data_IF_280835489674
#
_entry.id   IF_280835489674
#
_cell.length_a   1.000
_cell.length_b   1.000
_cell.length_c   1.000
_cell.angle_alpha   90.00
_cell.angle_beta   90.00
_cell.angle_gamma   90.00
#
_symmetry.space_group_name_H-M   'P 1'
#
loop_
_entity.id
_entity.type
_entity.pdbx_description
1 polymer ?
#
# COMPACT_ATOMS: atom_id res chain seq x y z
N UNK A 1 7.24 -7.55 10.89
CA UNK A 1 8.03 -7.35 12.43
C UNK A 1 6.84 -7.04 13.38
N UNK A 2 5.27 -7.53 13.27
CA UNK A 2 4.39 -7.02 14.23
C UNK A 2 3.59 -8.79 14.64
N UNK A 3 4.50 -9.84 14.34
CA UNK A 3 3.48 -10.92 15.03
C UNK A 3 3.85 -11.13 16.43
N UNK A 4 5.20 -11.26 17.27
CA UNK A 4 5.09 -10.93 18.40
C UNK A 4 4.61 -10.23 19.73
N UNK A 5 4.43 -8.89 19.29
CA UNK A 5 3.78 -7.78 19.70
C UNK A 5 2.55 -7.94 19.48
N UNK A 6 1.88 -8.56 18.18
CA UNK A 6 0.38 -9.12 18.21
C UNK A 6 -0.29 -9.96 19.40
N UNK A 7 0.81 -11.51 19.42
CA UNK A 7 0.64 -12.48 20.40
C UNK A 7 0.48 -11.76 21.43
N UNK A 8 1.54 -11.10 22.24
CA UNK A 8 1.43 -10.57 23.57
C UNK A 8 0.46 -9.52 23.72
N UNK A 9 -0.10 -8.59 22.52
CA UNK A 9 -1.00 -8.12 23.17
C UNK A 9 -2.39 -8.60 23.31
N UNK A 10 -2.74 -10.06 22.48
CA UNK A 10 -3.86 -10.64 22.42
C UNK A 10 -3.39 -11.48 23.66
N UNK A 11 -2.29 -11.95 24.53
CA UNK A 11 -2.47 -12.44 25.69
C UNK A 11 -2.86 -11.62 26.42
N UNK A 12 -2.32 -10.51 26.78
CA UNK A 12 -2.45 -9.11 27.66
C UNK A 12 -4.14 -8.50 27.72
N UNK A 13 -5.14 -8.86 26.56
CA UNK A 13 -6.21 -8.41 26.10
C UNK A 13 -6.59 -7.65 26.04
N UNK A 14 -5.20 -6.59 25.66
CA UNK A 14 -4.73 -5.35 25.16
C UNK A 14 -5.27 -4.93 23.59
N UNK A 15 -6.36 -4.74 23.92
CA UNK A 15 -7.36 -4.21 22.48
C UNK A 15 -7.36 -3.02 21.82
N UNK A 16 -6.73 -2.17 22.71
CA UNK A 16 -6.40 -0.67 22.47
C UNK A 16 -4.99 -0.42 21.92
N UNK A 17 -3.77 -1.34 22.76
CA UNK A 17 -2.72 -1.60 21.60
C UNK A 17 -2.87 -2.94 19.96
N UNK A 18 -3.63 -2.99 20.75
CA UNK A 18 -3.52 -3.99 19.17
C UNK A 18 -4.56 -3.12 18.07
N UNK A 19 -5.58 -2.76 18.25
CA UNK A 19 -6.11 -1.04 17.59
C UNK A 19 -4.60 0.19 17.00
N UNK A 20 -3.75 -0.05 17.90
CA UNK A 20 -3.05 1.01 17.27
C UNK A 20 -1.95 0.34 16.74
N UNK A 21 -1.49 -0.61 17.02
CA UNK A 21 -0.75 -1.82 15.77
C UNK A 21 -1.06 -1.61 14.84
N UNK A 22 -2.84 -2.11 14.31
CA UNK A 22 -3.46 -1.85 13.26
C UNK A 22 -3.88 -0.74 12.62
N UNK A 23 -3.61 0.19 13.58
CA UNK A 23 -4.17 2.03 12.28
C UNK A 23 -2.55 2.10 11.57
N UNK A 24 -1.74 1.73 13.06
CA UNK A 24 -0.23 2.40 12.53
C UNK A 24 0.63 1.48 10.89
N UNK A 25 -0.02 0.70 11.45
CA UNK A 25 0.68 -0.68 10.40
C UNK A 25 -0.11 -0.30 8.78
N UNK A 26 -1.55 0.21 9.04
CA UNK A 26 -2.68 0.40 7.84
C UNK A 26 -1.66 1.81 7.16
N UNK A 27 -1.36 2.56 7.78
CA UNK A 27 -1.03 3.76 7.56
C UNK A 27 0.60 3.86 6.97
N UNK A 28 1.04 3.38 7.58
CA UNK A 28 2.44 3.03 6.95
C UNK A 28 2.88 2.48 5.72
N UNK A 29 2.12 1.17 5.33
CA UNK A 29 1.83 0.56 4.60
C UNK A 29 1.01 1.06 3.16
N UNK A 30 0.14 2.01 3.15
CA UNK A 30 -0.43 2.52 2.52
C UNK A 30 0.50 3.89 2.18
N UNK A 31 1.24 4.70 2.90
CA UNK A 31 2.32 5.12 2.73
C UNK A 31 3.08 4.85 1.52
N UNK A 32 3.83 3.41 2.00
CA UNK A 32 4.91 3.12 1.03
C UNK A 32 4.30 2.21 -0.13
N UNK A 33 3.15 1.70 -0.55
CA UNK A 33 2.17 1.50 -1.56
C UNK A 33 1.85 2.68 -2.18
N UNK A 34 1.39 3.84 -1.88
CA UNK A 34 1.60 5.30 -2.72
C UNK A 34 2.50 5.73 -3.01
N UNK A 35 3.90 5.25 -2.39
CA UNK A 35 4.77 5.94 -2.76
C UNK A 35 5.47 5.50 -4.00
N UNK A 36 5.34 3.75 -3.78
CA UNK A 36 5.69 3.11 -5.01
C UNK A 36 4.98 2.83 -6.36
N UNK A 37 3.72 3.33 -5.94
CA UNK A 37 2.97 3.04 -7.24
C UNK A 37 2.80 3.92 -8.02
N UNK A 38 2.86 5.51 -7.11
CA UNK A 38 3.22 7.22 -7.47
C UNK A 38 4.45 7.10 -9.03
N UNK A 39 5.36 6.19 -8.37
CA UNK A 39 7.12 6.61 -9.09
C UNK A 39 6.98 5.52 -10.14
N UNK A 40 6.20 4.43 -9.70
CA UNK A 40 6.35 3.34 -11.15
C UNK A 40 5.14 3.92 -12.08
N UNK A 41 4.17 4.48 -12.02
CA UNK A 41 3.22 5.34 -12.66
C UNK A 41 3.32 5.97 -13.18
N UNK A 42 3.91 7.08 -12.69
CA UNK A 42 4.77 8.16 -13.26
C UNK A 42 5.78 8.15 -14.42
N UNK A 43 6.49 7.47 -14.10
CA UNK A 43 7.37 7.00 -14.83
C UNK A 43 7.50 5.66 -16.03
N UNK A 44 6.12 5.20 -16.01
CA UNK A 44 5.97 3.63 -16.97
C UNK A 44 6.04 4.06 -18.71
N UNK A 45 5.38 4.61 -18.89
CA UNK A 45 5.82 4.98 -20.23
C UNK A 45 7.11 5.32 -20.60
N UNK A 46 7.89 6.54 -19.73
CA UNK A 46 9.32 6.46 -19.97
C UNK A 46 9.79 5.32 -20.14
N UNK A 47 10.04 4.86 -18.69
CA UNK A 47 10.34 3.37 -18.39
C UNK A 47 10.42 2.31 -19.41
N UNK A 48 9.81 2.02 -20.39
CA UNK A 48 9.45 1.46 -21.46
C UNK A 48 10.08 1.99 -22.33
N UNK A 49 10.33 3.05 -22.75
CA UNK A 49 10.56 3.61 -24.14
C UNK A 49 12.01 3.53 -23.59
N UNK A 50 12.63 4.70 -22.86
CA UNK A 50 14.05 4.71 -22.37
C UNK A 50 15.09 3.43 -22.29
N UNK A 51 14.16 2.42 -22.34
CA UNK A 51 15.20 1.20 -21.86
C UNK A 51 14.58 0.22 -22.87
N UNK A 52 13.81 0.63 -23.75
CA UNK A 52 13.72 0.25 -25.06
C UNK A 52 13.49 -0.82 -25.12
N UNK A 53 12.48 -1.34 -24.41
CA UNK A 53 11.45 -2.59 -24.03
C UNK A 53 10.49 -2.55 -25.31
N UNK A 54 9.96 -4.03 -25.59
CA UNK A 54 9.12 -4.34 -26.60
C UNK A 54 7.76 -3.68 -26.25
N UNK A 55 7.29 -2.57 -27.43
CA UNK A 55 6.60 -1.87 -27.67
C UNK A 55 5.24 -2.11 -27.10
N UNK A 56 4.89 -3.56 -26.98
CA UNK A 56 3.71 -4.03 -26.47
C UNK A 56 3.41 -4.39 -24.82
N UNK A 57 4.45 -4.19 -24.16
CA UNK A 57 3.98 -3.95 -23.03
C UNK A 57 3.41 -2.38 -22.30
N UNK A 58 3.67 -0.91 -23.36
CA UNK A 58 2.85 -0.04 -23.38
C UNK A 58 1.40 -0.65 -22.92
N UNK A 59 0.62 -1.40 -23.74
CA UNK A 59 -0.53 -1.96 -24.01
C UNK A 59 -0.94 -2.40 -22.28
N UNK A 60 0.26 -3.00 -21.67
CA UNK A 60 0.27 -3.66 -20.16
C UNK A 60 -0.06 -2.33 -18.99
N UNK A 61 -0.31 -1.11 -19.87
CA UNK A 61 -0.95 -0.01 -18.96
C UNK A 61 -2.01 0.36 -17.88
N UNK A 62 -2.92 -0.20 -18.88
CA UNK A 62 -3.88 -0.29 -17.45
C UNK A 62 -3.61 -1.41 -16.41
N UNK A 63 -3.20 -3.00 -17.16
CA UNK A 63 -2.57 -4.14 -15.96
C UNK A 63 -1.79 -3.21 -14.50
N UNK A 64 -0.89 -2.26 -14.86
CA UNK A 64 -0.08 -1.68 -13.58
C UNK A 64 -1.00 -0.92 -13.30
N UNK A 65 -1.87 -0.12 -13.38
CA UNK A 65 -2.78 0.31 -12.67
C UNK A 65 -3.87 -0.45 -12.24
N UNK A 66 -4.37 -1.48 -12.47
CA UNK A 66 -5.44 -2.23 -11.51
C UNK A 66 -4.58 -2.85 -10.69
N UNK A 67 -3.06 -3.52 -11.17
CA UNK A 67 -2.39 -4.33 -9.61
C UNK A 67 -2.03 -3.02 -9.00
N UNK A 68 -1.75 -1.68 -9.35
CA UNK A 68 -1.08 -0.67 -8.27
C UNK A 68 -2.35 -0.78 -7.00
N UNK A 69 -4.06 -0.16 -7.75
CA UNK A 69 -5.09 -0.25 -6.78
C UNK A 69 -5.02 -1.58 -5.95
N UNK A 70 -4.95 -2.68 -6.35
CA UNK A 70 -5.49 -3.56 -5.45
C UNK A 70 -4.02 -4.14 -4.50
N UNK A 71 -2.90 -3.95 -5.06
CA UNK A 71 -1.94 -3.21 -3.55
C UNK A 71 -2.01 -1.99 -2.79
N UNK A 72 -2.63 -1.26 -2.94
CA UNK A 72 -3.61 -0.23 -2.38
C UNK A 72 -4.47 -0.83 -1.47
N UNK A 73 -5.11 -1.65 -2.25
CA UNK A 73 -6.54 -1.99 -1.32
C UNK A 73 -6.00 -3.03 0.15
N UNK A 74 -5.21 -4.07 -0.90
CA UNK A 74 -4.40 -5.18 0.40
C UNK A 74 -3.62 -4.29 1.18
N UNK A 75 -2.88 -3.45 1.36
CA UNK A 75 -1.65 -3.38 1.78
C UNK A 75 -2.32 -1.70 3.02
N UNK A 76 -2.71 -0.91 1.77
CA UNK A 76 -3.89 0.18 2.76
C UNK A 76 -5.08 -0.50 4.27
N UNK A 77 -5.58 -1.97 4.17
CA UNK A 77 -5.81 -2.43 4.98
C UNK A 77 -4.96 -3.07 6.54
N UNK A 78 -3.39 -2.81 6.00
CA UNK A 78 -2.84 -3.10 7.13
C UNK A 78 -2.85 -4.56 7.53
N UNK A 79 -2.44 -4.40 8.67
CA UNK A 79 -1.96 -6.33 9.23
C UNK A 79 -2.91 -6.92 9.54
N UNK A 80 -4.21 -7.02 8.79
CA UNK A 80 -5.92 -7.84 9.24
C UNK A 80 -5.25 -8.85 9.65
N UNK A 81 -5.09 -9.87 8.20
CA UNK A 81 -4.73 -10.69 8.43
C UNK A 81 -3.51 -11.68 9.80
N UNK A 82 -2.73 -10.95 10.42
CA UNK A 82 -1.75 -10.88 10.99
C UNK A 82 -2.60 -10.71 12.55
N UNK A 83 -3.50 -10.12 12.61
CA UNK A 83 -4.76 -9.58 13.73
C UNK A 83 -5.33 -10.77 14.23
N UNK A 84 -5.97 -11.42 13.15
CA UNK A 84 -7.02 -12.35 13.06
C UNK A 84 -6.23 -13.53 13.42
N UNK A 85 -4.95 -13.95 12.45
CA UNK A 85 -3.97 -15.06 12.48
C UNK A 85 -3.55 -15.67 14.31
N UNK A 86 -3.26 -14.30 15.01
CA UNK A 86 -2.47 -14.47 16.30
C UNK A 86 -3.69 -13.88 17.42
N UNK A 87 -5.01 -14.06 16.86
CA UNK A 87 -6.09 -14.27 18.12
C UNK A 87 -6.96 -15.68 18.06
N UNK A 88 -7.70 -16.18 19.12
CA UNK A 88 -8.26 -16.93 19.07
C UNK A 88 -9.29 -17.66 18.00
N UNK A 89 -9.13 -16.61 16.63
CA UNK A 89 -9.96 -16.76 15.66
C UNK A 89 -9.17 -17.35 14.55
N UNK A 90 -7.59 -17.56 14.77
CA UNK A 90 -6.97 -18.06 13.56
C UNK A 90 -7.45 -18.77 12.74
N UNK A 91 -8.10 -19.51 13.02
CA UNK A 91 -9.40 -19.85 11.28
C UNK A 91 -10.43 -19.02 10.72
N UNK A 92 -10.60 -18.33 11.07
CA UNK A 92 -10.97 -17.11 10.21
C UNK A 92 -9.76 -16.52 9.10
N UNK A 93 -8.64 -16.17 9.91
CA UNK A 93 -7.77 -16.37 8.15
C UNK A 93 -7.35 -16.97 7.93
N UNK A 94 -7.71 -18.67 8.43
CA UNK A 94 -7.56 -19.68 7.12
C UNK A 94 -8.48 -19.79 6.43
N UNK A 95 -10.20 -19.67 6.90
CA UNK A 95 -11.36 -19.93 5.95
C UNK A 95 -11.14 -18.32 4.97
N UNK A 96 -11.04 -17.13 4.74
CA UNK A 96 -10.61 -16.28 4.08
C UNK A 96 -9.81 -16.36 3.56
N UNK A 97 -8.55 -16.59 3.62
CA UNK A 97 -7.34 -17.17 2.91
C UNK A 97 -7.82 -18.27 1.38
N UNK A 98 -8.56 -19.27 2.16
CA UNK A 98 -9.56 -20.67 1.11
C UNK A 98 -10.19 -19.82 -0.17
N UNK A 99 -11.08 -18.70 0.89
CA UNK A 99 -12.21 -17.88 0.16
C UNK A 99 -11.94 -16.99 -1.01
N UNK A 100 -10.19 -16.57 -0.76
CA UNK A 100 -9.25 -15.90 -1.59
C UNK A 100 -9.02 -16.75 -2.65
N UNK A 101 -8.53 -17.75 -2.24
CA UNK A 101 -8.31 -18.82 -3.55
C UNK A 101 -9.44 -19.34 -4.15
N UNK A 102 -10.55 -19.24 -3.36
CA UNK A 102 -11.70 -19.54 -4.57
C UNK A 102 -12.61 -18.23 -5.24
N UNK A 103 -12.40 -17.31 -5.19
CA UNK A 103 -12.75 -16.41 -6.10
C UNK A 103 -11.79 -16.47 -7.06
N UNK A 104 -10.18 -16.22 -6.70
CA UNK A 104 -9.13 -16.26 -7.46
C UNK A 104 -9.47 -17.28 -9.14
N UNK A 105 -9.20 -18.40 -8.27
CA UNK A 105 -9.07 -19.20 -9.21
C UNK A 105 -9.88 -19.50 -10.67
N UNK A 106 -11.15 -19.46 -10.24
CA UNK A 106 -12.72 -19.54 -10.96
C UNK A 106 -12.27 -18.28 -11.90
N UNK A 107 -12.12 -16.92 -11.35
CA UNK A 107 -11.88 -15.58 -12.32
C UNK A 107 -10.98 -15.61 -13.19
N UNK A 108 -9.90 -15.98 -12.76
CA UNK A 108 -8.65 -16.20 -13.30
C UNK A 108 -9.06 -17.30 -14.80
N UNK A 109 -9.76 -18.54 -14.29
CA UNK A 109 -9.74 -19.10 -15.72
C UNK A 109 -11.00 -18.53 -16.53
N UNK A 110 -11.75 -17.50 -16.06
CA UNK A 110 -12.71 -16.94 -17.08
C UNK A 110 -12.34 -16.50 -17.52
N UNK A 111 -11.65 -15.16 -17.16
CA UNK A 111 -10.83 -14.12 -17.52
C UNK A 111 -10.00 -13.94 -18.31
N UNK A 112 -8.66 -14.83 -17.83
CA UNK A 112 -7.60 -14.81 -18.49
C UNK A 112 -7.63 -15.02 -20.37
N UNK A 113 -8.78 -16.37 -20.14
CA UNK A 113 -8.88 -16.85 -21.71
C UNK A 113 -9.17 -15.60 -22.53
N UNK A 114 -10.16 -14.71 -21.94
CA UNK A 114 -11.02 -13.60 -22.60
C UNK A 114 -10.26 -12.61 -23.20
N UNK A 115 -9.69 -11.95 -22.37
CA UNK A 115 -9.05 -10.48 -21.96
C UNK A 115 -7.71 -10.44 -21.83
N UNK A 116 -6.61 -11.88 -21.60
CA UNK A 116 -5.24 -11.75 -21.16
C UNK A 116 -5.09 -11.21 -19.95
N UNK A 117 -4.10 -10.62 -19.61
CA UNK A 117 -2.90 -10.11 -18.56
C UNK A 117 -3.88 -8.81 -17.70
N UNK A 118 -5.13 -8.40 -18.20
CA UNK A 118 -5.88 -8.02 -17.57
C UNK A 118 -6.88 -8.53 -17.30
N UNK A 119 -7.50 -9.67 -17.90
CA UNK A 119 -8.12 -10.34 -16.87
C UNK A 119 -7.63 -10.77 -15.78
N UNK A 120 -6.50 -10.93 -15.58
CA UNK A 120 -5.22 -12.03 -14.64
C UNK A 120 -5.51 -10.62 -13.25
N UNK A 121 -5.70 -8.80 -14.09
CA UNK A 121 -5.31 -7.89 -12.81
C UNK A 121 -6.39 -8.02 -12.52
N UNK A 122 -7.62 -8.01 -13.18
CA UNK A 122 -9.38 -7.52 -12.62
C UNK A 122 -9.56 -8.60 -11.98
N UNK A 123 -9.13 -10.36 -11.77
CA UNK A 123 -9.50 -10.96 -11.19
C UNK A 123 -9.05 -10.46 -9.77
N UNK A 124 -7.32 -10.33 -9.59
CA UNK A 124 -6.99 -10.21 -8.49
C UNK A 124 -7.19 -8.72 -8.03
N UNK A 125 -7.41 -7.98 -8.00
CA UNK A 125 -8.42 -6.78 -7.58
C UNK A 125 -9.10 -7.10 -7.32
N UNK A 126 -10.25 -7.80 -7.92
CA UNK A 126 -11.44 -8.23 -7.31
C UNK A 126 -11.51 -9.10 -6.05
N UNK A 127 -10.86 -9.86 -6.19
CA UNK A 127 -10.73 -10.96 -5.54
C UNK A 127 -10.13 -11.17 -3.63
N UNK A 128 -9.24 -9.69 -3.91
CA UNK A 128 -8.47 -9.16 -3.00
C UNK A 128 -9.11 -7.97 -2.59
N UNK A 129 -10.02 -7.39 -2.75
CA UNK A 129 -10.83 -6.37 -2.47
C UNK A 129 -11.80 -7.15 -0.96
N UNK A 130 -12.81 -7.85 -2.07
CA UNK A 130 -14.03 -9.30 -1.36
C UNK A 130 -13.12 -9.47 -0.26
N UNK A 131 -11.94 -10.17 -0.15
CA UNK A 131 -11.10 -10.82 0.86
C UNK A 131 -11.40 -9.39 2.18
N UNK A 132 -10.24 -8.91 1.40
CA UNK A 132 -9.91 -7.60 2.43
C UNK A 132 -11.43 -7.00 3.25
N UNK A 133 -12.28 -7.00 2.89
CA UNK A 133 -13.92 -6.68 3.03
C UNK A 133 -14.40 -8.23 3.98
N UNK A 134 -14.03 -8.57 3.84
CA UNK A 134 -14.66 -9.96 4.64
C UNK A 134 -13.89 -10.27 6.11
N UNK A 135 -12.66 -9.40 5.79
CA UNK A 135 -11.40 -9.38 7.19
C UNK A 135 -11.73 -7.91 7.88
N UNK A 136 -11.98 -6.73 7.19
CA UNK A 136 -12.20 -5.91 8.00
C UNK A 136 -14.14 -5.71 8.25
N UNK A 137 -15.34 -6.47 7.78
CA UNK A 137 -16.21 -6.93 8.61
C UNK A 137 -16.24 -8.08 9.45
N UNK A 138 -15.19 -8.66 9.41
CA UNK A 138 -14.97 -9.70 10.72
C UNK A 138 -14.53 -9.13 12.00
N UNK A 139 -13.02 -7.98 11.63
CA UNK A 139 -12.60 -7.04 12.92
C UNK A 139 -13.57 -6.22 13.03
N UNK A 140 -14.05 -5.53 12.57
CA UNK A 140 -15.57 -4.79 13.12
C UNK A 140 -16.74 -5.11 13.98
N UNK A 141 -16.99 -6.49 13.62
CA UNK A 141 -18.30 -6.64 14.08
C UNK A 141 -17.53 -7.39 15.39
N UNK A 142 -16.83 -8.13 15.39
CA UNK A 142 -16.02 -9.24 17.20
C UNK A 142 -15.46 -7.90 17.44
N UNK A 143 -14.52 -7.30 17.10
CA UNK A 143 -13.41 -6.72 18.30
C UNK A 143 -13.46 -4.88 17.75
N UNK A 144 -14.61 -4.51 16.75
CA UNK A 144 -14.79 -3.17 16.82
C UNK A 144 -13.73 -1.98 16.61
N UNK A 145 -12.66 -2.82 15.93
CA UNK A 145 -11.41 -2.58 15.29
C UNK A 145 -11.36 -2.06 13.37
N UNK A 146 -10.94 -1.22 13.46
CA UNK A 146 -10.69 -0.75 12.19
C UNK A 146 -9.20 -0.08 11.73
N UNK A 147 -8.50 0.05 10.26
CA UNK A 147 -7.87 0.47 10.08
C UNK A 147 -7.17 1.83 9.68
N UNK A 148 -8.36 2.16 9.25
CA UNK A 148 -8.17 3.46 9.14
C UNK A 148 -8.72 4.45 10.13
N UNK A 149 -8.11 5.74 9.63
CA UNK A 149 -8.21 6.98 10.21
C UNK A 149 -8.20 8.44 9.77
N UNK A 150 -8.67 9.11 10.04
CA UNK A 150 -8.76 10.62 9.29
C UNK A 150 -7.28 11.00 8.43
N UNK A 151 -6.30 10.50 8.98
CA UNK A 151 -4.91 10.60 8.22
C UNK A 151 -5.20 10.08 7.03
N UNK A 152 -5.39 8.70 7.00
CA UNK A 152 -6.00 7.84 5.47
C UNK A 152 -6.37 8.46 4.45
N UNK A 153 -7.33 9.11 4.75
CA UNK A 153 -7.93 10.28 3.51
C UNK A 153 -6.94 10.83 2.87
N UNK A 154 -6.22 11.74 4.26
CA UNK A 154 -5.09 12.91 3.51
C UNK A 154 -4.29 12.14 2.90
N UNK A 155 -3.76 10.67 3.56
CA UNK A 155 -2.61 10.39 2.42
C UNK A 155 -2.99 9.76 1.23
N UNK A 156 -4.34 9.65 0.81
CA UNK A 156 -4.86 9.11 -0.65
C UNK A 156 -4.88 10.44 -1.32
N UNK A 157 -5.65 11.66 -0.73
CA UNK A 157 -5.59 12.66 -1.25
C UNK A 157 -3.71 13.53 -1.55
N UNK A 158 -3.12 12.84 -0.80
CA UNK A 158 -1.91 13.57 -0.89
C UNK A 158 -1.02 12.72 -2.10
N UNK A 159 -1.45 11.50 -2.02
CA UNK A 159 -0.59 10.79 -3.56
C UNK A 159 -1.32 11.39 -5.05
N UNK A 160 -2.89 11.43 -4.55
CA UNK A 160 -3.38 11.93 -5.86
C UNK A 160 -2.83 13.24 -6.54
N UNK A 161 -2.62 14.70 -5.38
CA UNK A 161 -2.07 15.64 -5.36
C UNK A 161 -0.82 15.86 -5.88
N UNK A 162 0.27 14.28 -5.04
CA UNK A 162 1.20 14.68 -5.70
C UNK A 162 1.69 13.97 -6.96
N UNK A 163 1.17 13.40 -7.54
CA UNK A 163 0.76 13.02 -8.52
C UNK A 163 0.60 13.48 -9.69
N UNK A 164 -0.33 14.45 -9.74
CA UNK A 164 -0.66 15.29 -10.12
C UNK A 164 -0.41 16.59 -10.69
N UNK A 165 0.78 16.96 -9.52
CA UNK A 165 1.94 18.23 -9.67
C UNK A 165 2.65 18.02 -10.23
N UNK A 166 3.36 16.44 -10.10
CA UNK A 166 4.83 16.23 -10.81
C UNK A 166 4.30 16.15 -12.42
N UNK A 167 2.81 15.61 -12.48
CA UNK A 167 2.53 15.07 -13.92
C UNK A 167 2.62 16.55 -14.85
N UNK A 168 2.19 17.38 -13.80
CA UNK A 168 1.93 18.82 -14.92
C UNK A 168 3.13 19.73 -14.90
N UNK A 169 4.11 19.31 -13.83
CA UNK A 169 5.13 20.28 -13.73
C UNK A 169 6.37 19.82 -14.83
N UNK A 170 6.12 18.40 -15.07
CA UNK A 170 7.58 17.76 -16.41
C UNK A 170 6.80 17.50 -17.39
N UNK A 171 5.81 18.34 -18.23
CA UNK A 171 5.64 18.21 -19.68
C UNK A 171 6.52 17.92 -20.44
N UNK A 172 6.45 17.02 -21.30
CA UNK A 172 7.87 16.55 -22.09
C UNK A 172 8.86 16.22 -22.41
N UNK A 173 9.25 16.07 -20.71
CA UNK A 173 10.36 15.53 -20.50
C UNK A 173 10.47 13.91 -20.70
N UNK A 174 11.51 13.26 -21.60
CA UNK A 174 11.91 11.97 -22.28
C UNK A 174 13.14 11.61 -21.72
N UNK A 175 13.39 10.34 -21.73
CA UNK A 175 14.61 9.35 -21.54
C UNK A 175 15.12 9.80 -19.58
N UNK A 176 16.27 9.52 -19.62
CA UNK A 176 16.79 8.85 -18.20
C UNK A 176 16.37 9.85 -17.23
N UNK A 177 16.70 10.83 -17.91
CA UNK A 177 16.72 12.41 -16.79
C UNK A 177 15.42 12.95 -16.79
N UNK A 178 14.87 12.73 -17.73
CA UNK A 178 12.88 12.51 -17.10
C UNK A 178 12.26 11.39 -16.19
N UNK A 179 13.22 10.41 -16.20
CA UNK A 179 12.96 9.00 -14.97
C UNK A 179 13.60 9.71 -13.44
N UNK A 180 14.72 9.88 -13.90
CA UNK A 180 15.16 10.31 -12.16
C UNK A 180 14.83 12.11 -11.94
N UNK A 181 14.48 13.33 -12.30
CA UNK A 181 13.49 14.43 -12.69
C UNK A 181 12.10 13.97 -11.61
N UNK A 182 11.07 13.23 -12.50
CA UNK A 182 10.25 12.96 -12.00
C UNK A 182 10.05 11.88 -11.08
N UNK A 183 11.12 10.91 -10.41
CA UNK A 183 11.09 10.48 -9.09
C UNK A 183 11.28 11.23 -7.81
N UNK A 184 12.47 11.72 -8.37
CA UNK A 184 12.90 12.94 -7.24
C UNK A 184 12.27 13.84 -7.20
N UNK A 185 11.49 14.65 -7.64
CA UNK A 185 10.10 15.77 -7.03
C UNK A 185 8.97 14.63 -6.88
N UNK A 186 8.59 13.96 -7.14
CA UNK A 186 7.56 12.92 -6.78
C UNK A 186 7.55 12.84 -4.82
N UNK A 187 8.91 11.97 -4.95
CA UNK A 187 9.96 11.07 -3.51
C UNK A 187 9.90 12.79 -2.76
N UNK A 188 10.45 13.83 -3.35
CA UNK A 188 10.76 14.94 -2.58
C UNK A 188 9.42 15.44 -1.82
N UNK A 189 8.41 15.82 -2.84
CA UNK A 189 7.47 16.50 -2.80
C UNK A 189 6.42 15.01 -1.78
N UNK A 190 6.49 13.79 -1.73
CA UNK A 190 5.45 13.14 -0.90
C UNK A 190 6.23 12.84 0.44
N UNK A 191 7.61 12.55 0.38
CA UNK A 191 8.09 12.50 1.81
C UNK A 191 8.02 13.65 2.10
N UNK A 192 8.46 14.95 1.74
CA UNK A 192 8.27 16.33 2.92
C UNK A 192 6.55 16.89 3.12
N UNK A 193 5.57 16.72 2.60
CA UNK A 193 4.46 16.62 3.25
C UNK A 193 3.82 15.22 3.70
N UNK A 194 4.23 14.40 3.65
CA UNK A 194 4.29 13.21 4.91
C UNK A 194 4.85 13.34 6.19
N UNK A 195 6.06 14.07 6.11
CA UNK A 195 6.29 15.07 7.04
C UNK A 195 6.07 16.10 7.95
N UNK A 196 5.43 17.06 7.10
CA UNK A 196 4.90 18.25 7.04
C UNK A 196 3.18 18.29 8.24
N UNK A 197 2.71 17.27 7.33
CA UNK A 197 1.22 16.72 7.89
C UNK A 197 1.45 15.82 9.10
N UNK A 198 2.43 15.20 9.47
CA UNK A 198 2.38 13.83 10.66
C UNK A 198 2.00 13.04 10.49
N UNK A 199 1.57 12.09 8.86
CA UNK A 199 0.96 11.15 8.88
C UNK A 199 1.82 9.97 9.53
N UNK A 200 2.67 9.33 9.77
CA UNK A 200 2.85 8.37 10.39
C UNK A 200 3.36 8.77 11.66
N UNK A 201 2.91 8.34 12.96
CA UNK A 201 3.52 8.15 14.16
C UNK A 201 5.27 7.37 14.06
N UNK A 202 5.71 7.08 13.19
CA UNK A 202 6.83 6.15 13.03
C UNK A 202 7.91 7.18 13.11
N UNK A 203 7.54 8.33 11.73
CA UNK A 203 8.68 8.86 11.28
C UNK A 203 9.42 9.83 12.05
N UNK A 204 8.81 10.18 13.48
CA UNK A 204 9.64 10.83 14.79
C UNK A 204 10.70 10.06 14.90
N UNK A 205 10.27 8.70 16.16
CA UNK A 205 11.09 7.50 16.30
C UNK A 205 12.42 7.31 15.60
N UNK A 206 12.11 6.74 13.83
CA UNK A 206 13.52 6.84 12.82
C UNK A 206 13.80 7.76 12.43
N UNK A 207 13.14 9.32 12.59
CA UNK A 207 14.40 10.11 12.34
C UNK A 207 15.46 10.18 13.68
N UNK A 208 15.10 10.36 14.94
CA UNK A 208 15.40 10.09 15.94
C UNK A 208 16.56 9.29 16.12
N UNK A 209 16.15 7.50 15.76
CA UNK A 209 17.19 6.81 15.54
C UNK A 209 18.30 7.20 14.67
N UNK A 210 18.00 7.41 13.41
CA UNK A 210 18.89 8.31 12.47
C UNK A 210 20.14 9.65 12.68
N UNK A 211 19.58 9.96 13.68
CA UNK A 211 19.87 11.60 13.73
C UNK A 211 20.80 11.10 15.04
N UNK A 212 20.70 9.77 15.96
CA UNK A 212 21.59 8.93 16.86
C UNK A 212 22.90 8.35 16.07
N UNK A 213 22.33 7.77 15.25
CA UNK A 213 23.13 7.13 14.31
C UNK A 213 24.28 7.67 13.84
N UNK A 214 23.98 9.08 12.97
CA UNK A 214 24.55 9.88 12.32
C UNK A 214 25.58 11.20 13.06
N UNK A 215 25.43 10.57 14.27
CA UNK A 215 25.98 12.07 15.80
C UNK A 215 25.50 13.23 15.57
N UNK A 216 24.16 13.19 15.04
CA UNK A 216 23.49 14.74 14.61
C UNK A 216 22.96 14.82 15.88
N UNK A 217 24.07 15.54 16.69
CA UNK A 217 22.87 15.94 18.20
C UNK A 217 22.32 17.05 17.75
N UNK A 218 20.88 16.45 18.23
CA UNK A 218 19.66 18.13 17.87
C UNK A 218 20.21 18.91 18.92
N UNK A 219 20.35 20.16 18.72
CA UNK A 219 20.61 21.13 19.47
C UNK A 219 19.15 21.06 21.04
N UNK A 220 19.90 21.36 21.93
CA UNK A 220 18.45 21.34 22.56
C UNK A 220 17.60 22.65 22.58
#
# INVERSE_FOLDING_TARGET
ISIPFLSEAWRKKDHQRIQTIYQRSSINLLLIALFLFGNIWLNYENAINTLHLNPVYLQGKYVVLLMGIKILVDMGTGVNGQIIGTSNYWKVEFFTGIFLLLLLIPMNFILVPRIGITGAAISSLAAYTCYNIVRLGFLWYKFRMQPFSTKTLVVLALGVIAYLVVFYLTPGLSGWLSIFIKSAFFSLLFVVATWYLKLTPDFEPILNTVKKRFGIKGKA
#
